data_IF_695945628371
#
_entry.id   IF_695945628371
#
_cell.length_a   1.000
_cell.length_b   1.000
_cell.length_c   1.000
_cell.angle_alpha   90.00
_cell.angle_beta   90.00
_cell.angle_gamma   90.00
#
_symmetry.space_group_name_H-M   'P 1'
#
loop_
_entity.id
_entity.type
_entity.pdbx_description
1 polymer ?
#
# COMPACT_ATOMS: atom_id res chain seq x y z
N UNK A 1 16.12 -11.19 3.33
CA UNK A 1 15.56 -9.63 3.40
C UNK A 1 14.97 -8.60 2.42
N UNK A 2 15.64 -8.71 1.30
CA UNK A 2 15.11 -8.47 0.02
C UNK A 2 13.90 -8.05 -0.56
N UNK A 3 13.04 -8.66 0.03
CA UNK A 3 11.65 -9.04 -1.06
C UNK A 3 10.50 -8.02 0.51
N UNK A 4 11.27 -7.80 1.59
CA UNK A 4 10.44 -6.96 2.32
C UNK A 4 9.43 -6.53 2.53
N UNK A 5 9.41 -4.83 1.80
CA UNK A 5 9.16 -4.24 1.36
C UNK A 5 7.93 -4.30 0.25
N UNK A 6 8.52 -5.31 -0.85
CA UNK A 6 7.09 -5.90 -1.83
C UNK A 6 6.47 -7.31 -1.12
N UNK A 7 6.36 -7.80 0.06
CA UNK A 7 5.35 -8.06 1.04
C UNK A 7 4.86 -7.12 1.23
N UNK A 8 5.31 -5.85 1.81
CA UNK A 8 4.52 -5.53 3.02
C UNK A 8 3.61 -4.57 1.66
N UNK A 9 3.94 -3.74 0.84
CA UNK A 9 3.31 -3.39 -0.27
C UNK A 9 1.97 -3.94 -0.93
N UNK A 10 1.99 -5.58 -0.76
CA UNK A 10 1.68 -6.69 -1.22
C UNK A 10 0.20 -7.00 -0.46
N UNK A 11 0.19 -5.82 0.80
CA UNK A 11 -0.63 -6.48 1.88
C UNK A 11 -1.58 -4.88 1.49
N UNK A 12 -1.08 -3.57 1.47
CA UNK A 12 -1.74 -2.37 0.55
C UNK A 12 -2.30 -2.83 -0.57
N UNK A 13 -1.80 -3.39 -1.82
CA UNK A 13 -2.72 -3.73 -2.95
C UNK A 13 -3.37 -4.46 -2.75
N UNK A 14 -3.26 -5.34 -2.13
CA UNK A 14 -4.34 -6.73 -2.13
C UNK A 14 -4.54 -7.57 -0.84
N UNK A 15 -5.27 -6.36 -0.18
CA UNK A 15 -5.39 -6.68 1.68
C UNK A 15 -6.74 -8.15 1.73
N UNK A 16 -6.98 -8.11 0.40
CA UNK A 16 -8.52 -9.51 0.51
C UNK A 16 -7.60 -10.78 0.56
N UNK A 17 -6.29 -10.69 -0.28
CA UNK A 17 -5.40 -11.93 -0.21
C UNK A 17 -4.60 -12.36 1.22
N UNK A 18 -4.89 -11.45 2.44
CA UNK A 18 -4.14 -11.24 3.48
C UNK A 18 -5.31 -11.72 4.13
N UNK A 19 -7.02 -11.19 4.08
CA UNK A 19 -7.62 -11.23 4.88
C UNK A 19 -7.97 -10.14 6.10
N UNK A 20 -6.97 -8.55 4.86
CA UNK A 20 -7.52 -7.64 5.55
C UNK A 20 -8.85 -6.81 4.99
N UNK A 21 -9.42 -5.71 5.98
CA UNK A 21 -10.44 -5.02 5.34
C UNK A 21 -10.41 -4.58 3.68
N UNK A 22 -11.06 -4.00 3.03
CA UNK A 22 -11.25 -3.38 1.85
C UNK A 22 -12.28 -2.79 2.02
N UNK A 23 -12.55 -1.62 0.79
CA UNK A 23 -13.70 -1.31 0.45
C UNK A 23 -14.79 -2.22 -0.39
N UNK A 24 -14.68 -3.25 -0.96
CA UNK A 24 -15.14 -4.10 -1.40
C UNK A 24 -16.19 -5.09 -1.21
N UNK A 25 -15.52 -5.53 0.41
CA UNK A 25 -16.19 -6.46 1.22
C UNK A 25 -15.63 -5.65 2.85
N UNK A 26 -16.77 -4.57 2.81
CA UNK A 26 -16.53 -4.12 4.32
C UNK A 26 -17.08 -5.34 5.04
N UNK A 27 -15.84 -5.99 6.23
CA UNK A 27 -16.55 -6.23 6.97
C UNK A 27 -17.65 -5.70 7.86
N UNK A 28 -18.83 -5.85 8.07
CA UNK A 28 -19.39 -5.64 9.16
C UNK A 28 -19.24 -5.64 11.04
N UNK A 29 -18.13 -5.19 11.01
CA UNK A 29 -17.89 -5.57 12.32
C UNK A 29 -19.54 -4.29 12.98
N UNK A 30 -19.68 -4.88 14.11
CA UNK A 30 -20.81 -4.43 14.82
C UNK A 30 -20.38 -2.66 15.15
N UNK A 31 -19.90 -2.38 15.19
CA UNK A 31 -18.99 -1.26 15.37
C UNK A 31 -18.63 0.13 14.78
N UNK A 32 -18.94 -0.97 13.25
CA UNK A 32 -18.84 0.42 12.23
C UNK A 32 -20.46 1.25 12.39
N UNK A 33 -20.34 2.57 12.85
CA UNK A 33 -21.91 3.14 12.43
C UNK A 33 -21.97 2.68 10.26
N UNK A 34 -22.56 2.90 10.02
CA UNK A 34 -23.49 2.85 8.25
C UNK A 34 -22.45 3.63 7.56
N UNK A 35 -22.16 4.93 8.27
CA UNK A 35 -21.38 5.87 7.99
C UNK A 35 -20.18 6.31 7.49
N UNK A 36 -19.25 5.19 8.68
CA UNK A 36 -18.12 5.49 8.87
C UNK A 36 -16.98 4.30 8.60
N UNK A 37 -16.86 4.00 7.06
CA UNK A 37 -15.84 3.29 6.48
C UNK A 37 -14.65 3.65 6.97
N UNK A 38 -13.73 2.74 7.49
CA UNK A 38 -12.43 2.77 7.65
C UNK A 38 -11.64 3.65 6.26
N UNK A 39 -10.80 4.37 6.73
CA UNK A 39 -9.75 5.16 6.26
C UNK A 39 -8.94 4.16 5.35
N UNK A 40 -9.04 3.64 4.28
CA UNK A 40 -8.21 2.68 3.29
C UNK A 40 -6.64 3.03 2.81
N UNK A 41 -6.55 4.38 2.81
CA UNK A 41 -5.50 5.34 2.45
C UNK A 41 -4.17 4.65 3.14
N UNK A 42 -3.91 4.79 4.74
CA UNK A 42 -3.11 4.41 5.85
C UNK A 42 -3.91 3.18 5.89
N UNK A 43 -3.17 2.00 6.28
CA UNK A 43 -3.34 0.73 6.78
C UNK A 43 -2.44 0.17 7.70
N UNK A 44 -1.50 1.01 8.00
CA UNK A 44 -0.04 0.86 8.89
C UNK A 44 -0.21 0.01 9.72
N UNK A 45 -1.15 1.08 10.58
CA UNK A 45 -1.57 0.14 12.13
C UNK A 45 -1.86 -1.32 11.91
N UNK A 46 -2.79 -1.23 11.05
CA UNK A 46 -3.74 -3.07 10.49
C UNK A 46 -3.08 -3.79 9.80
N UNK A 47 -1.61 -3.45 9.41
CA UNK A 47 -0.70 -3.93 8.67
C UNK A 47 0.04 -4.89 10.15
N UNK A 48 0.50 -4.08 11.11
CA UNK A 48 1.19 -4.13 12.22
C UNK A 48 0.40 -4.77 13.28
N UNK A 49 -1.05 -4.65 13.42
CA UNK A 49 -1.39 -6.08 13.75
C UNK A 49 -1.77 -7.50 13.16
N UNK A 50 -2.03 -7.07 11.77
CA UNK A 50 -1.83 -8.41 11.19
C UNK A 50 -0.36 -9.20 11.15
N UNK A 51 0.29 -8.56 11.30
CA UNK A 51 1.87 -8.83 11.10
C UNK A 51 2.35 -9.57 12.61
N UNK A 52 2.01 -8.86 13.91
CA UNK A 52 2.10 -9.25 14.95
C UNK A 52 1.21 -10.91 15.09
N UNK A 53 0.12 -10.49 14.64
CA UNK A 53 -0.95 -11.88 15.00
C UNK A 53 -0.43 -13.39 14.25
N UNK A 54 0.00 -13.25 13.16
CA UNK A 54 0.99 -13.84 12.07
C UNK A 54 2.29 -14.62 12.68
N UNK A 55 2.94 -13.38 13.59
CA UNK A 55 4.43 -14.40 14.11
C UNK A 55 5.69 -14.44 13.26
N UNK A 56 6.21 -15.51 13.66
CA UNK A 56 7.32 -15.44 12.42
C UNK A 56 6.34 -16.31 10.96
N UNK A 57 5.61 -16.65 10.61
CA UNK A 57 5.08 -17.18 10.07
C UNK A 57 4.48 -16.08 8.75
N UNK A 58 5.46 -15.28 8.46
CA UNK A 58 4.83 -14.63 7.69
C UNK A 58 4.88 -15.42 5.74
N UNK A 59 3.65 -16.20 5.93
CA UNK A 59 3.54 -16.58 4.16
C UNK A 59 2.79 -15.50 3.30
N UNK A 60 3.50 -15.37 2.21
CA UNK A 60 3.40 -15.05 1.35
C UNK A 60 1.94 -15.70 0.49
N UNK A 61 0.83 -15.50 0.30
CA UNK A 61 -0.34 -15.99 -0.46
C UNK A 61 -0.02 -17.03 -2.06
N UNK A 62 0.27 -17.83 -1.95
CA UNK A 62 0.51 -18.92 -3.31
C UNK A 62 0.11 -17.68 -4.35
N UNK A 63 -0.65 -17.16 -4.61
CA UNK A 63 -1.59 -16.36 -6.04
C UNK A 63 -0.19 -14.98 -5.72
N UNK A 64 0.37 -14.81 -4.67
CA UNK A 64 0.67 -13.09 -4.80
C UNK A 64 2.64 -13.62 -4.98
N UNK A 65 2.81 -14.96 -4.85
CA UNK A 65 4.47 -15.07 -5.29
C UNK A 65 5.13 -14.70 -5.70
N UNK A 66 4.20 -14.88 -7.63
CA UNK A 66 5.47 -14.36 -8.92
C UNK A 66 5.01 -12.81 -8.74
N UNK A 67 3.91 -12.24 -8.20
CA UNK A 67 3.69 -10.43 -8.08
C UNK A 67 4.94 -9.48 -7.37
N UNK A 68 5.22 -10.73 -6.58
CA UNK A 68 6.56 -10.08 -5.58
C UNK A 68 7.44 -9.53 -6.25
N UNK A 69 8.12 -9.73 -7.37
CA UNK A 69 9.08 -9.52 -8.28
C UNK A 69 8.62 -8.46 -8.98
N UNK A 70 7.58 -8.03 -9.25
CA UNK A 70 6.75 -6.90 -10.21
C UNK A 70 6.65 -5.81 -9.37
N UNK A 71 6.72 -6.15 -7.80
CA UNK A 71 6.20 -4.88 -6.99
C UNK A 71 7.63 -4.51 -6.09
N UNK A 72 8.51 -5.12 -6.49
CA UNK A 72 9.89 -4.72 -5.59
C UNK A 72 10.62 -4.23 -6.95
N UNK A 73 10.26 -4.07 -8.32
CA UNK A 73 10.86 -3.23 -9.11
C UNK A 73 9.76 -2.02 -9.64
N UNK A 74 8.31 -2.36 -8.52
CA UNK A 74 7.91 -0.85 -8.79
C UNK A 74 8.12 0.29 -7.58
N UNK A 75 8.67 -0.35 -6.54
CA UNK A 75 9.21 0.48 -5.24
C UNK A 75 10.37 0.74 -5.66
N UNK A 76 11.12 0.22 -6.62
CA UNK A 76 12.61 0.61 -7.28
C UNK A 76 12.74 1.90 -8.18
N UNK A 77 11.58 1.90 -8.79
CA UNK A 77 11.03 2.77 -9.99
C UNK A 77 10.76 3.87 -8.93
N UNK A 78 9.75 3.42 -8.73
CA UNK A 78 9.41 4.72 -7.73
C UNK A 78 10.53 5.62 -6.89
N UNK A 79 11.34 4.95 -6.32
CA UNK A 79 11.88 6.15 -5.65
C UNK A 79 13.17 6.22 -6.58
N UNK A 80 13.13 5.65 -7.93
CA UNK A 80 13.99 6.62 -8.89
C UNK A 80 13.16 7.56 -9.50
N UNK A 81 12.07 7.84 -9.59
CA UNK A 81 10.95 8.87 -10.52
C UNK A 81 11.17 10.06 -10.07
N UNK A 82 11.55 10.68 -10.73
CA UNK A 82 11.78 12.54 -10.73
C UNK A 82 10.33 12.94 -11.15
N UNK A 83 9.72 12.86 -10.19
CA UNK A 83 8.26 13.51 -9.73
C UNK A 83 8.16 15.21 -10.05
N UNK A 84 9.10 15.45 -9.54
CA UNK A 84 9.82 17.41 -9.88
C UNK A 84 9.85 17.73 -11.06
N UNK A 85 10.53 16.83 -12.13
CA UNK A 85 10.68 17.23 -13.52
C UNK A 85 9.37 16.38 -14.26
N UNK A 86 8.49 15.33 -14.09
CA UNK A 86 7.44 14.94 -14.42
C UNK A 86 6.11 16.37 -14.10
N UNK A 87 5.87 16.62 -12.73
CA UNK A 87 5.30 17.61 -12.52
C UNK A 87 5.86 19.03 -13.86
N UNK A 88 6.99 19.24 -13.35
CA UNK A 88 7.13 20.72 -14.28
C UNK A 88 7.38 20.33 -15.80
N UNK A 89 6.39 19.30 -16.33
CA UNK A 89 6.76 19.03 -17.90
C UNK A 89 4.76 19.39 -17.91
N UNK A 90 4.32 18.54 -17.21
CA UNK A 90 2.80 18.49 -16.99
C UNK A 90 2.12 20.02 -16.73
N UNK A 91 2.78 20.33 -15.84
CA UNK A 91 1.82 21.98 -15.20
C UNK A 91 3.29 22.72 -14.56
N UNK A 92 4.20 23.16 -15.32
CA UNK A 92 5.19 24.10 -14.80
C UNK A 92 4.57 25.09 -13.81
N UNK A 93 4.86 25.17 -12.38
CA UNK A 93 4.36 26.31 -11.65
C UNK A 93 5.05 27.69 -12.47
N UNK A 94 4.05 28.20 -12.81
CA UNK A 94 4.12 29.38 -12.82
C UNK A 94 4.48 30.61 -11.24
N UNK A 95 4.92 30.08 -10.34
CA UNK A 95 5.56 30.49 -9.13
C UNK A 95 6.77 31.41 -9.77
N UNK A 96 6.54 32.33 -10.44
CA UNK A 96 7.74 33.62 -10.15
C UNK A 96 8.35 33.95 -8.70
N UNK A 97 9.66 33.66 -8.93
CA UNK A 97 10.11 34.13 -8.31
C UNK A 97 10.57 35.36 -8.05
N UNK A 98 9.42 36.32 -7.84
CA UNK A 98 9.63 37.76 -7.63
C UNK A 98 10.42 37.62 -6.05
N UNK A 99 11.96 37.74 -6.05
CA UNK A 99 12.90 38.15 -5.14
C UNK A 99 12.68 39.22 -5.49
#
# INVERSE_FOLDING_TARGET
QQMEHARHLSKYIFPRQYGLANAFTPTVQPKWLPHKLPDYADRENEIKTYDFRQGKSFKTPKRLKSTLQLLEKMIWRHGKCHYRALRDMACPSHVCDYI
#
